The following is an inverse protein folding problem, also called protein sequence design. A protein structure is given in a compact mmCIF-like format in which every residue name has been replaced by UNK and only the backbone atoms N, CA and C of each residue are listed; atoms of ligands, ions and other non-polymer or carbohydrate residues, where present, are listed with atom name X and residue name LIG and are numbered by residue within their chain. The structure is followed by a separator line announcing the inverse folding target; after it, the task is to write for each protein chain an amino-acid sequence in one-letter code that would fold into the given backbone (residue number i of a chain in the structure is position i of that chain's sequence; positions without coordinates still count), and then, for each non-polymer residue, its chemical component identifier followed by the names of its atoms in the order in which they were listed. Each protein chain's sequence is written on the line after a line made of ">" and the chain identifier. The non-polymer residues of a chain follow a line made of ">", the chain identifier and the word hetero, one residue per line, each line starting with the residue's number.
data_IF_578601871067
#
_entry.id   IF_578601871067
#
_cell.length_a   1.000
_cell.length_b   1.000
_cell.length_c   1.000
_cell.angle_alpha   90.00
_cell.angle_beta   90.00
_cell.angle_gamma   90.00
#
_symmetry.space_group_name_H-M   'P 1'
#
loop_
_entity.id
_entity.type
_entity.pdbx_description
1 polymer ?
#
# COMPACT_ATOMS: atom_id res chain seq x y z
N UNK A 1 -16.50 8.40 -1.97
CA UNK A 1 -15.41 9.56 -1.57
C UNK A 1 -14.59 9.83 -2.37
N UNK A 2 -13.98 11.00 -2.36
CA UNK A 2 -12.43 10.81 -3.59
C UNK A 2 -11.36 10.76 -2.30
N UNK A 3 -10.42 10.00 -2.46
CA UNK A 3 -8.95 9.80 -1.92
C UNK A 3 -7.91 11.00 -2.07
N UNK A 4 -7.84 11.20 -1.66
CA UNK A 4 -6.25 12.57 -1.46
C UNK A 4 -5.13 11.89 -1.00
N UNK A 5 -4.91 11.51 -2.71
CA UNK A 5 -3.26 10.47 -2.70
C UNK A 5 -2.60 11.39 -3.00
N UNK A 6 -1.15 11.35 -2.55
CA UNK A 6 -0.12 11.87 -3.13
C UNK A 6 0.37 10.99 -4.14
N UNK A 7 1.50 11.40 -5.24
CA UNK A 7 1.88 10.60 -6.13
C UNK A 7 2.63 8.91 -5.53
N UNK A 8 2.93 8.92 -4.81
CA UNK A 8 3.53 7.82 -3.65
C UNK A 8 2.29 6.99 -3.03
N UNK A 9 1.56 7.44 -3.08
CA UNK A 9 0.20 6.53 -2.15
C UNK A 9 -0.61 6.20 -3.39
N UNK A 10 -0.58 7.10 -4.06
CA UNK A 10 -1.39 6.38 -5.54
C UNK A 10 -0.48 5.56 -6.44
N UNK A 11 0.56 5.28 -6.15
CA UNK A 11 1.72 4.45 -6.99
C UNK A 11 1.10 3.08 -6.45
N UNK A 12 1.21 2.76 -4.68
CA UNK A 12 1.25 1.94 -3.90
C UNK A 12 0.10 1.55 -4.23
N UNK A 13 -1.32 2.06 -4.16
CA UNK A 13 -2.58 1.61 -4.76
C UNK A 13 -2.89 0.91 -5.82
N UNK A 14 -2.33 1.58 -6.96
CA UNK A 14 -2.43 1.20 -8.23
C UNK A 14 -1.64 0.05 -8.46
N UNK A 15 -0.54 -0.27 -7.71
CA UNK A 15 0.54 -2.02 -7.69
C UNK A 15 -0.65 -2.58 -7.29
N UNK A 16 -1.34 -2.86 -6.25
CA UNK A 16 -1.96 -3.19 -4.86
C UNK A 16 -3.09 -3.45 -6.23
N UNK A 17 -3.92 -2.51 -6.44
CA UNK A 17 -5.22 -2.78 -7.17
C UNK A 17 -5.16 -4.01 -8.72
N UNK A 18 -3.67 -3.68 -9.23
CA UNK A 18 -3.54 -4.32 -10.44
C UNK A 18 -3.37 -5.90 -9.96
N UNK A 19 -2.95 -6.34 -9.05
CA UNK A 19 -2.46 -7.32 -8.15
C UNK A 19 -4.04 -7.95 -7.37
N UNK A 20 -4.73 -7.54 -6.97
CA UNK A 20 -5.70 -7.90 -6.17
C UNK A 20 -6.47 -9.40 -7.15
N UNK A 21 -6.65 -10.16 -6.04
CA UNK A 21 -6.40 -10.31 -4.23
C UNK A 21 -4.91 -10.57 -3.84
N UNK A 22 -3.81 -11.08 -5.16
CA UNK A 22 -2.37 -11.41 -4.67
C UNK A 22 -1.39 -10.34 -4.31
N UNK A 23 -0.71 -10.89 -3.09
CA UNK A 23 0.01 -10.30 -2.33
C UNK A 23 1.22 -9.34 -3.37
N UNK A 24 1.85 -8.16 -3.21
CA UNK A 24 2.57 -7.35 -3.36
C UNK A 24 3.34 -7.01 -2.11
N UNK A 25 4.55 -7.66 -2.39
CA UNK A 25 5.66 -7.61 -1.66
C UNK A 25 6.11 -6.47 -1.43
N UNK A 26 7.01 -6.62 -0.39
CA UNK A 26 7.83 -4.72 0.47
C UNK A 26 8.96 -4.58 -0.65
N UNK A 27 9.56 -5.32 -1.53
CA UNK A 27 10.82 -5.10 -2.32
C UNK A 27 10.02 -4.81 -3.18
N UNK A 28 9.16 -5.46 -4.24
CA UNK A 28 8.40 -4.80 -5.09
C UNK A 28 7.52 -3.78 -5.33
N UNK A 29 7.30 -3.16 -3.90
CA UNK A 29 7.11 -1.66 -3.97
C UNK A 29 7.73 -1.15 -3.54
N UNK A 30 8.84 -1.04 -2.89
CA UNK A 30 10.09 -0.14 -2.50
C UNK A 30 10.52 -0.34 -4.35
N UNK A 31 11.18 -1.19 -4.89
CA UNK A 31 11.86 -1.16 -6.21
C UNK A 31 10.82 -0.21 -6.56
N UNK A 32 9.56 0.13 -7.04
CA UNK A 32 8.19 0.61 -8.14
C UNK A 32 8.52 2.07 -7.90
N UNK A 33 8.79 2.58 -6.66
CA UNK A 33 9.02 4.05 -6.08
C UNK A 33 10.49 4.47 -5.81
N UNK A 34 11.59 3.41 -5.47
CA UNK A 34 12.89 4.05 -5.26
C UNK A 34 13.91 2.82 -6.22
N UNK A 35 13.22 2.06 -6.88
CA UNK A 35 14.41 1.65 -7.34
C UNK A 35 15.22 0.74 -6.57
N UNK A 36 16.98 1.13 -6.55
CA UNK A 36 17.41 0.88 -5.61
C UNK A 36 18.06 1.85 -4.40
N UNK A 37 17.55 3.15 -4.93
CA UNK A 37 17.86 4.04 -3.65
C UNK A 37 16.96 4.64 -2.67
N UNK A 38 16.06 3.33 -2.12
CA UNK A 38 15.30 3.52 -1.20
C UNK A 38 15.87 4.35 0.55
N UNK A 39 15.12 5.39 0.75
CA UNK A 39 15.97 6.36 1.98
C UNK A 39 15.93 5.61 3.17
N UNK A 40 15.12 5.07 3.81
CA UNK A 40 15.22 4.08 4.90
C UNK A 40 14.11 3.16 4.81
N UNK A 41 14.49 1.87 5.32
CA UNK A 41 13.30 0.86 5.79
C UNK A 41 11.68 1.31 6.47
N UNK A 42 11.72 2.30 6.78
CA UNK A 42 10.76 2.74 7.82
C UNK A 42 9.73 3.59 6.55
N UNK A 43 10.21 4.49 5.56
CA UNK A 43 9.75 5.51 4.70
C UNK A 43 8.34 4.62 4.27
N UNK A 44 8.35 3.40 3.26
CA UNK A 44 7.59 2.74 3.18
C UNK A 44 6.38 2.42 4.23
N UNK A 45 6.44 2.10 5.30
CA UNK A 45 5.65 1.59 6.52
C UNK A 45 4.55 3.18 6.69
N UNK A 46 5.73 4.04 6.69
CA UNK A 46 4.71 5.63 7.03
C UNK A 46 4.08 6.06 5.54
N UNK A 47 4.40 5.52 4.17
CA UNK A 47 3.38 5.45 3.13
C UNK A 47 2.42 4.57 2.88
N UNK A 48 2.43 3.50 3.95
CA UNK A 48 1.57 2.63 3.72
C UNK A 48 0.21 3.43 4.90
N UNK A 49 0.79 3.84 5.92
CA UNK A 49 -0.03 4.70 7.23
C UNK A 49 -0.69 5.67 6.57
N UNK A 50 0.22 6.65 5.73
CA UNK A 50 -0.91 7.81 5.05
C UNK A 50 -2.20 6.83 3.88
N UNK A 51 -1.21 5.88 3.40
CA UNK A 51 -2.62 5.27 2.33
C UNK A 51 -3.86 4.85 3.10
N UNK A 52 -3.57 3.71 4.33
CA UNK A 52 -4.77 3.31 5.14
C UNK A 52 -5.25 4.84 6.00
N UNK A 53 -5.16 5.71 6.03
CA UNK A 53 -5.74 6.96 6.39
C UNK A 53 -6.60 7.27 5.50
N UNK A 54 -6.89 7.31 3.90
CA UNK A 54 -7.55 7.57 2.84
C UNK A 54 -8.44 6.61 2.49
N UNK A 55 -7.49 5.30 2.50
CA UNK A 55 -8.30 3.97 2.22
C UNK A 55 -9.23 3.49 3.02
N UNK A 56 -8.75 3.50 4.38
CA UNK A 56 -9.47 2.14 5.09
C UNK A 56 -10.47 3.36 6.30
N UNK A 57 -9.48 4.06 6.86
CA UNK A 57 -10.45 4.83 8.54
C UNK A 57 -11.25 5.59 7.45
N UNK A 58 -12.08 5.84 6.53
CA UNK A 58 -13.71 6.20 6.66
C UNK A 58 -14.29 5.58 5.76
N UNK A 59 -13.97 4.36 5.81
CA UNK A 59 -14.84 2.91 5.17
C UNK A 59 -15.07 2.36 6.24
N UNK A 60 -16.24 1.52 6.56
CA UNK A 60 -16.41 0.62 7.67
C UNK A 60 -15.61 -0.71 7.17
N UNK A 61 -15.32 -1.27 5.89
CA UNK A 61 -14.44 -2.02 5.20
C UNK A 61 -12.92 -1.94 5.26
N UNK A 62 -11.89 -2.44 5.89
CA UNK A 62 -10.77 -2.08 5.80
C UNK A 62 -9.78 -2.82 5.01
N UNK A 63 -10.02 -2.54 3.56
CA UNK A 63 -9.20 -3.58 2.25
C UNK A 63 -7.81 -3.53 2.08
N UNK A 64 -6.91 -2.75 2.85
CA UNK A 64 -5.29 -3.15 3.10
C UNK A 64 -5.01 -3.98 3.92
N UNK A 65 -4.48 -5.43 3.67
CA UNK A 65 -4.37 -6.36 4.65
C UNK A 65 -2.37 -5.85 4.47
N UNK A 66 -2.27 -6.32 5.46
CA UNK A 66 -0.40 -6.65 6.14
C UNK A 66 -0.34 -8.12 6.14
N UNK A 67 0.70 -8.55 4.79
CA UNK A 67 1.28 -9.78 5.14
C UNK A 67 2.09 -9.93 5.95
N UNK A 68 2.51 -10.28 6.99
CA UNK A 68 3.68 -10.39 7.97
C UNK A 68 4.90 -10.67 6.84
N UNK A 69 5.81 -10.16 7.14
CA UNK A 69 7.41 -10.72 6.76
C UNK A 69 7.10 -10.64 5.09
N UNK A 70 6.14 -10.67 4.16
CA UNK A 70 5.64 -10.49 2.52
C UNK A 70 5.24 -9.50 2.09
N UNK A 71 4.19 -8.78 2.44
CA UNK A 71 3.98 -7.34 2.02
C UNK A 71 2.49 -6.85 2.15
N UNK A 72 1.93 -6.51 1.26
CA UNK A 72 0.50 -5.99 1.21
C UNK A 72 -0.56 -6.47 0.10
N UNK A 73 -1.76 -6.77 0.45
CA UNK A 73 -2.53 -7.13 -0.58
C UNK A 73 -3.84 -6.30 -0.32
N UNK A 74 -4.63 -6.03 -1.28
CA UNK A 74 -6.22 -5.73 -1.28
C UNK A 74 -7.40 -6.85 -1.24
N UNK A 75 -7.99 -6.72 -0.63
CA UNK A 75 -9.21 -7.77 0.02
C UNK A 75 -9.76 -7.33 0.90
N UNK A 76 -10.99 -8.03 0.18
CA UNK A 76 -12.22 -7.30 0.87
C UNK A 76 -12.62 -7.44 2.53
N UNK A 77 -13.36 -7.26 3.35
CA UNK A 77 -12.78 -7.84 4.98
C UNK A 77 -14.22 -9.35 4.43
N UNK A 78 -14.06 -10.47 5.08
CA UNK A 78 -14.37 -11.04 5.56
C UNK A 78 -16.02 -10.89 6.41
#
# INVERSE_FOLDING_TARGET
>A
KLLALNPTTYTILEMLVKNAPEVVTREEIAFRLWQENEPNNDVLRSHIYQLRGQLDKPFEEHLLKTIPKVGFRLEPGA
#
